data_IF_800193379999
#
_entry.id   IF_800193379999
#
_cell.length_a   1.000
_cell.length_b   1.000
_cell.length_c   1.000
_cell.angle_alpha   90.00
_cell.angle_beta   90.00
_cell.angle_gamma   90.00
#
_symmetry.space_group_name_H-M   'P 1'
#
loop_
_entity.id
_entity.type
_entity.pdbx_description
1 polymer ?
#
# COMPACT_ATOMS: atom_id res chain seq x y z
N UNK A 1 -7.89 1.03 23.86
CA UNK A 1 -8.36 2.04 23.00
C UNK A 1 -8.88 1.09 22.27
N UNK A 2 -10.42 1.03 21.77
CA UNK A 2 -11.03 -0.04 20.77
C UNK A 2 -11.22 0.01 19.65
N UNK A 3 -10.74 -0.92 18.64
CA UNK A 3 -11.21 -0.72 17.33
C UNK A 3 -12.37 -0.76 16.58
N UNK A 4 -12.74 0.05 16.13
CA UNK A 4 -14.27 0.00 15.64
C UNK A 4 -14.42 0.00 14.39
N UNK A 5 -13.72 -0.46 13.26
CA UNK A 5 -13.78 -0.48 12.04
C UNK A 5 -12.30 -1.06 11.64
N UNK A 6 -12.34 -2.37 11.10
CA UNK A 6 -11.37 -2.46 10.19
C UNK A 6 -11.52 -3.04 8.30
N UNK A 7 -10.81 -2.26 7.66
CA UNK A 7 -11.11 -2.87 5.93
C UNK A 7 -10.04 -2.80 5.26
N UNK A 8 -9.75 -3.62 4.49
CA UNK A 8 -9.14 -3.72 3.17
C UNK A 8 -9.36 -3.09 2.19
N UNK A 9 -8.45 -1.95 2.01
CA UNK A 9 -8.63 -1.15 0.64
C UNK A 9 -7.70 -1.80 -0.23
N UNK A 10 -7.75 -0.87 -1.55
CA UNK A 10 -7.29 -1.09 -2.64
C UNK A 10 -6.24 0.27 -3.31
N UNK A 11 -5.28 -0.10 -3.31
CA UNK A 11 -4.13 0.49 -4.27
C UNK A 11 -3.98 -0.26 -6.24
N UNK A 12 -4.97 -0.94 -5.94
CA UNK A 12 -5.13 -2.05 -7.79
C UNK A 12 -4.09 -3.26 -7.32
N UNK A 13 -3.33 -3.42 -8.43
CA UNK A 13 -2.77 -4.69 -8.80
C UNK A 13 -1.22 -4.05 -9.10
N UNK A 14 -0.01 -5.20 -9.14
CA UNK A 14 1.21 -4.93 -10.03
C UNK A 14 1.37 -6.08 -10.53
N UNK A 15 2.63 -6.61 -11.94
CA UNK A 15 2.89 -7.55 -12.36
C UNK A 15 4.37 -7.71 -11.38
N UNK A 16 4.96 -8.61 -11.21
CA UNK A 16 6.03 -9.07 -10.60
C UNK A 16 6.78 -10.68 -11.54
N UNK A 17 7.85 -10.97 -11.16
CA UNK A 17 7.88 -12.55 -11.80
C UNK A 17 7.55 -13.69 -10.91
N UNK A 18 6.97 -14.39 -10.94
CA UNK A 18 6.48 -15.55 -9.91
C UNK A 18 7.64 -16.63 -9.35
N UNK A 19 9.41 -15.76 -9.67
CA UNK A 19 10.09 -16.53 -9.01
C UNK A 19 10.37 -15.83 -7.76
N UNK A 20 9.83 -14.29 -7.41
CA UNK A 20 9.80 -13.76 -6.12
C UNK A 20 8.79 -14.32 -5.02
N UNK A 21 7.99 -14.75 -5.53
CA UNK A 21 6.80 -15.32 -4.29
C UNK A 21 7.11 -17.16 -4.17
N UNK A 22 7.59 -17.73 -5.15
CA UNK A 22 8.30 -19.43 -4.86
C UNK A 22 9.84 -19.05 -5.14
N UNK A 23 10.55 -18.94 -4.00
CA UNK A 23 12.18 -18.82 -4.62
C UNK A 23 12.77 -19.60 -5.16
N UNK A 24 13.19 -19.12 -6.32
CA UNK A 24 13.37 -19.89 -7.32
C UNK A 24 12.53 -20.93 -8.83
N UNK A 25 11.54 -20.39 -8.97
CA UNK A 25 10.30 -21.56 -9.25
C UNK A 25 9.58 -20.25 -10.20
N UNK A 26 9.58 -20.86 -11.26
CA UNK A 26 8.04 -20.67 -12.22
C UNK A 26 8.52 -19.20 -12.99
N UNK A 27 10.61 -18.87 -13.16
CA UNK A 27 11.13 -18.31 -13.91
C UNK A 27 10.65 -17.24 -15.28
N UNK A 28 10.29 -16.19 -15.91
CA UNK A 28 9.43 -15.88 -16.87
C UNK A 28 8.21 -15.93 -16.33
N UNK A 29 7.10 -16.23 -15.52
CA UNK A 29 5.64 -16.13 -15.40
C UNK A 29 5.42 -15.24 -14.93
N UNK A 30 4.91 -14.06 -15.20
CA UNK A 30 4.10 -12.95 -14.99
C UNK A 30 2.99 -13.42 -13.78
N UNK A 31 3.04 -12.72 -12.51
CA UNK A 31 2.09 -12.76 -11.43
C UNK A 31 1.69 -11.90 -11.46
N UNK A 32 -0.20 -11.50 -10.51
CA UNK A 32 -0.57 -10.04 -10.80
C UNK A 32 -0.57 -9.95 -9.12
N UNK A 33 0.23 -9.95 -8.44
CA UNK A 33 -0.07 -9.35 -6.94
C UNK A 33 -0.87 -8.32 -6.96
N UNK A 34 -1.97 -8.20 -5.77
CA UNK A 34 -2.71 -7.04 -4.83
C UNK A 34 -2.41 -6.49 -4.20
N UNK A 35 -2.46 -5.17 -4.53
CA UNK A 35 -2.51 -4.13 -3.56
C UNK A 35 -3.12 -4.10 -1.97
N UNK A 36 -3.06 -4.05 -0.91
CA UNK A 36 -4.10 -4.28 0.05
C UNK A 36 -3.65 -3.51 1.21
N UNK A 37 -3.68 -2.29 1.04
CA UNK A 37 -3.31 -1.49 2.44
C UNK A 37 -4.71 -1.86 3.46
N UNK A 38 -4.59 -1.94 4.83
CA UNK A 38 -5.56 -1.76 5.72
C UNK A 38 -5.68 -0.70 6.31
N UNK A 39 -7.05 -0.28 6.70
CA UNK A 39 -7.37 0.68 6.84
C UNK A 39 -7.65 0.51 8.65
N UNK A 40 -7.61 0.40 9.85
CA UNK A 40 -7.96 0.29 11.36
C UNK A 40 -8.30 1.70 12.20
N UNK A 41 -9.76 1.79 12.12
CA UNK A 41 -9.99 3.40 12.74
C UNK A 41 -10.47 2.29 14.18
N UNK A 42 -10.11 3.52 15.24
CA UNK A 42 -10.88 3.32 16.52
C UNK A 42 -11.42 5.10 16.69
N UNK A 43 -11.86 4.81 17.86
CA UNK A 43 -12.44 6.10 18.55
C UNK A 43 -11.60 7.23 18.67
N UNK A 44 -10.01 7.52 18.22
CA UNK A 44 -8.88 8.25 18.36
C UNK A 44 -8.33 8.87 16.81
N UNK A 45 -8.28 7.36 15.95
CA UNK A 45 -7.09 7.31 15.19
C UNK A 45 -7.89 6.54 14.43
N UNK A 46 -7.43 7.65 12.43
CA UNK A 46 -7.28 6.48 11.86
C UNK A 46 -5.80 6.41 10.86
N UNK A 47 -5.89 4.82 11.50
CA UNK A 47 -4.45 4.03 11.03
C UNK A 47 -4.33 2.99 9.37
N UNK A 48 -3.50 4.00 8.78
CA UNK A 48 -2.93 2.68 7.26
C UNK A 48 -1.94 2.00 8.02
N UNK A 49 -1.91 0.29 7.16
CA UNK A 49 -1.12 -0.38 7.54
C UNK A 49 -0.40 -0.84 5.75
N UNK A 50 0.45 0.07 5.78
CA UNK A 50 1.06 -0.03 4.34
C UNK A 50 0.73 0.92 3.32
N UNK A 51 1.00 1.56 1.97
CA UNK A 51 0.25 2.17 1.61
C UNK A 51 0.28 1.91 -0.25
N UNK A 52 0.85 0.98 -0.87
CA UNK A 52 0.67 -0.20 -1.88
C UNK A 52 1.88 0.62 -2.53
N UNK A 53 1.28 0.73 -4.32
CA UNK A 53 2.70 0.38 -4.96
C UNK A 53 2.85 2.50 -5.27
N UNK A 54 1.82 3.09 -5.10
CA UNK A 54 1.57 4.05 -5.63
C UNK A 54 2.38 4.66 -7.14
N UNK A 55 3.22 5.69 -7.59
CA UNK A 55 3.44 5.87 -9.12
C UNK A 55 5.00 4.81 -9.09
N UNK A 56 5.03 4.42 -9.63
CA UNK A 56 6.43 3.64 -9.80
C UNK A 56 7.20 4.45 -10.73
N UNK A 57 8.41 4.52 -10.19
CA UNK A 57 9.74 5.70 -11.19
C UNK A 57 9.96 4.54 -12.55
N UNK A 58 10.53 5.64 -13.45
CA UNK A 58 10.54 4.80 -14.52
C UNK A 58 11.34 3.66 -14.92
N UNK A 59 12.32 3.23 -14.05
CA UNK A 59 13.46 2.32 -13.59
C UNK A 59 12.83 1.18 -13.25
N UNK A 60 11.77 1.22 -12.28
CA UNK A 60 10.71 0.36 -11.97
C UNK A 60 9.74 -0.59 -13.16
N UNK A 61 9.15 0.70 -13.95
CA UNK A 61 8.14 0.43 -14.89
C UNK A 61 8.24 -0.87 -15.85
N UNK A 62 9.84 -1.21 -16.40
CA UNK A 62 10.56 -1.88 -17.40
C UNK A 62 10.54 -3.07 -16.41
N UNK A 63 9.72 -3.51 -15.10
CA UNK A 63 10.22 -5.19 -14.69
C UNK A 63 8.55 -5.01 -13.98
N UNK A 64 7.29 -3.99 -13.66
CA UNK A 64 6.76 -3.95 -12.73
C UNK A 64 5.89 -3.49 -13.87
N UNK A 65 4.43 -3.74 -14.26
CA UNK A 65 3.18 -2.95 -15.03
C UNK A 65 2.42 -3.03 -13.53
N UNK A 66 1.65 -1.72 -13.20
CA UNK A 66 0.57 -1.23 -12.10
C UNK A 66 -0.61 -1.46 -13.23
N UNK A 67 -1.79 -2.30 -12.27
CA UNK A 67 -3.04 -2.60 -12.95
C UNK A 67 -3.62 -1.94 -12.06
N UNK A 68 -4.31 -0.62 -12.51
CA UNK A 68 -5.41 0.06 -11.64
C UNK A 68 -6.19 0.74 -12.53
N UNK A 69 -7.72 0.68 -12.23
CA UNK A 69 -8.27 1.84 -12.61
C UNK A 69 -7.86 2.94 -11.34
N UNK A 70 -9.03 4.12 -11.61
CA UNK A 70 -8.85 5.59 -10.88
C UNK A 70 -9.57 5.02 -9.28
N UNK A 71 -10.64 4.14 -9.83
CA UNK A 71 -11.32 4.20 -8.62
C UNK A 71 -10.68 3.20 -7.20
N UNK A 72 -9.48 2.18 -7.79
CA UNK A 72 -8.66 1.41 -7.10
C UNK A 72 -7.37 2.23 -6.57
N UNK A 73 -6.98 3.47 -6.72
CA UNK A 73 -6.26 4.08 -5.91
C UNK A 73 -5.94 4.42 -4.51
N UNK A 74 -5.55 4.13 -4.34
CA UNK A 74 -5.60 4.33 -2.20
C UNK A 74 -6.06 5.89 -2.10
N UNK A 75 -6.24 6.87 -2.40
CA UNK A 75 -6.65 7.67 -2.09
C UNK A 75 -8.15 7.55 -2.63
N UNK A 76 -8.80 7.31 -3.58
CA UNK A 76 -10.21 6.75 -3.80
C UNK A 76 -10.85 5.69 -2.94
N UNK A 77 -10.04 4.47 -2.49
CA UNK A 77 -9.93 3.84 -1.82
C UNK A 77 -10.35 4.68 -0.10
N UNK A 78 -10.29 5.53 0.39
CA UNK A 78 -10.05 6.46 1.17
C UNK A 78 -11.28 6.77 1.23
N UNK A 79 -11.93 7.63 0.02
CA UNK A 79 -12.96 8.51 -0.25
C UNK A 79 -14.05 7.73 -0.25
N UNK A 80 -13.61 6.09 -1.02
CA UNK A 80 -15.00 5.70 -0.35
C UNK A 80 -15.32 5.02 0.80
N UNK A 81 -14.18 5.41 1.33
CA UNK A 81 -14.96 5.10 2.94
C UNK A 81 -14.71 6.43 4.19
N UNK A 82 -15.00 7.56 3.26
CA UNK A 82 -15.55 8.96 3.61
C UNK A 82 -14.18 9.86 4.38
N UNK A 83 -13.00 9.35 4.15
CA UNK A 83 -11.93 9.83 4.70
C UNK A 83 -10.92 10.14 2.84
N UNK A 84 -10.13 11.23 3.60
CA UNK A 84 -8.76 11.85 3.10
C UNK A 84 -7.60 11.49 3.24
N UNK A 85 -6.60 11.51 2.68
CA UNK A 85 -5.10 11.17 3.04
C UNK A 85 -4.65 12.51 4.35
N UNK A 86 -5.21 13.55 4.35
CA UNK A 86 -4.86 13.94 5.77
C UNK A 86 -5.64 13.57 6.95
N UNK A 87 -6.68 12.79 6.62
CA UNK A 87 -7.72 12.97 7.68
C UNK A 87 -7.06 11.34 9.34
N UNK A 88 -5.64 10.67 7.68
CA UNK A 88 -4.85 9.57 8.37
C UNK A 88 -3.92 9.90 9.18
N UNK A 89 -4.44 9.27 10.73
CA UNK A 89 -3.48 9.82 11.99
C UNK A 89 -2.04 9.31 11.87
N UNK A 90 -1.82 8.20 11.56
CA UNK A 90 -0.81 7.20 11.54
C UNK A 90 -0.67 6.18 10.17
N UNK A 91 0.63 6.50 9.83
CA UNK A 91 0.70 5.05 8.72
C UNK A 91 1.90 3.63 9.47
N UNK A 92 1.42 2.73 9.32
CA UNK A 92 2.43 2.15 9.98
C UNK A 92 2.83 1.09 8.57
N UNK A 93 4.13 1.03 8.41
CA UNK A 93 5.06 0.26 7.39
C UNK A 93 5.40 -1.22 7.90
N UNK A 94 4.95 -2.05 7.19
CA UNK A 94 5.28 -3.31 7.48
C UNK A 94 6.61 -3.54 7.30
N UNK A 95 7.49 -2.69 5.80
CA UNK A 95 8.57 -2.76 5.94
C UNK A 95 8.44 -1.81 4.40
N UNK A 96 9.96 -1.10 3.75
CA UNK A 96 9.37 -0.47 2.67
C UNK A 96 10.51 -0.68 1.82
N UNK A 97 9.85 -1.69 1.18
CA UNK A 97 9.48 -2.26 -0.29
C UNK A 97 8.90 -1.79 -0.96
N UNK A 98 8.64 -1.07 -2.28
CA UNK A 98 8.09 0.28 -2.69
C UNK A 98 6.86 0.07 -2.89
N UNK A 99 6.30 -1.32 -2.89
CA UNK A 99 4.82 -1.69 -3.30
C UNK A 99 4.41 -1.75 -1.38
N UNK A 100 4.91 -1.53 -0.73
CA UNK A 100 4.35 -1.38 0.90
C UNK A 100 4.39 -0.07 0.86
N UNK A 101 5.59 1.06 0.83
CA UNK A 101 5.75 2.46 1.08
C UNK A 101 5.15 3.42 -0.12
N UNK A 102 5.00 3.28 -1.07
CA UNK A 102 4.77 3.86 -2.30
C UNK A 102 3.86 5.20 -2.62
N UNK A 103 3.06 5.27 -1.79
CA UNK A 103 2.12 6.18 -1.45
C UNK A 103 2.67 6.90 0.07
N UNK A 104 3.71 6.69 0.45
CA UNK A 104 3.63 7.10 2.01
C UNK A 104 3.40 9.22 1.91
N UNK A 105 4.10 9.74 0.62
CA UNK A 105 3.82 11.30 0.45
C UNK A 105 2.63 11.62 0.63
N UNK A 106 1.21 10.62 0.30
CA UNK A 106 -0.07 11.21 0.26
C UNK A 106 -0.21 11.71 2.04
N UNK A 107 0.27 11.02 3.04
CA UNK A 107 0.17 11.30 4.27
C UNK A 107 0.86 12.28 4.91
N UNK A 108 1.45 13.83 4.51
CA UNK A 108 1.62 14.85 5.05
C UNK A 108 2.04 14.42 6.76
N UNK A 109 0.68 14.47 7.41
CA UNK A 109 0.40 14.60 8.53
C UNK A 109 0.43 14.28 9.59
N UNK A 110 0.59 12.69 9.34
CA UNK A 110 0.53 11.06 9.69
C UNK A 110 1.93 10.83 10.58
N UNK A 111 2.04 10.54 11.70
CA UNK A 111 3.03 9.71 12.18
C UNK A 111 3.64 8.37 11.67
N UNK A 112 4.86 8.19 11.15
CA UNK A 112 4.96 6.77 11.00
C UNK A 112 5.61 6.27 11.46
N UNK A 113 5.37 5.09 12.05
CA UNK A 113 5.53 3.90 12.39
C UNK A 113 6.05 2.60 11.09
N UNK A 114 7.71 2.28 11.41
CA UNK A 114 8.36 1.83 10.77
C UNK A 114 9.38 1.07 11.74
N UNK A 115 10.23 -0.42 11.47
CA UNK A 115 11.16 -0.72 12.46
C UNK A 115 12.55 -0.28 12.06
N UNK A 116 13.41 0.19 12.53
CA UNK A 116 14.77 0.58 12.78
C UNK A 116 15.80 0.44 11.89
N UNK A 117 15.65 -0.91 11.55
CA UNK A 117 16.44 -1.73 10.09
C UNK A 117 16.19 -1.77 9.18
N UNK A 118 15.09 -1.04 8.61
CA UNK A 118 14.63 -0.89 7.63
C UNK A 118 14.73 0.84 6.75
N UNK A 119 15.70 0.98 7.59
CA UNK A 119 15.92 2.40 7.44
C UNK A 119 18.03 2.50 7.16
#
# INVERSE_FOLDING_TARGET
MAVIDVKLLTDGYFTLDKSFLVFGKYQGTKYKAALKPLLVRTEKENIIVDTGVGNLPPNYQKFHNVIRNREEELSYSLKKNGLRPEDITMVVNTHLHFDHCGNNRLFPNSKFLVQIDEI
#
